data_IF_159510255307
#
_entry.id   IF_159510255307
#
_cell.length_a   1.000
_cell.length_b   1.000
_cell.length_c   1.000
_cell.angle_alpha   90.00
_cell.angle_beta   90.00
_cell.angle_gamma   90.00
#
_symmetry.space_group_name_H-M   'P 1'
#
loop_
_entity.id
_entity.type
_entity.pdbx_description
1 polymer ?
#
# COMPACT_ATOMS: atom_id res chain seq x y z
N UNK A 1 50.60 -9.71 39.00
CA UNK A 1 49.34 -8.98 39.83
C UNK A 1 48.72 -7.70 39.41
N UNK A 2 47.62 -7.87 38.32
CA UNK A 2 47.12 -7.14 37.95
C UNK A 2 46.13 -6.17 38.67
N UNK A 3 46.27 -4.88 38.96
CA UNK A 3 45.21 -4.21 39.48
C UNK A 3 44.27 -3.77 38.74
N UNK A 4 43.20 -3.90 39.43
CA UNK A 4 41.22 -3.61 38.72
C UNK A 4 41.21 -2.20 38.92
N UNK A 5 41.05 -1.31 37.84
CA UNK A 5 41.08 0.07 37.67
C UNK A 5 39.31 -0.18 38.08
N UNK A 6 38.78 0.65 39.32
CA UNK A 6 37.56 0.61 39.62
C UNK A 6 37.01 1.90 38.43
N UNK A 7 35.59 1.67 38.46
CA UNK A 7 34.92 2.34 37.38
C UNK A 7 35.27 4.00 37.57
N UNK A 8 35.11 4.53 38.84
CA UNK A 8 35.69 5.81 39.37
C UNK A 8 36.71 6.34 39.04
N UNK A 9 37.55 5.20 38.96
CA UNK A 9 38.98 6.15 38.05
C UNK A 9 39.16 6.02 37.29
N UNK A 10 38.15 5.42 36.16
CA UNK A 10 38.55 5.71 34.83
C UNK A 10 37.39 7.10 34.03
N UNK A 11 36.13 7.21 35.10
CA UNK A 11 35.75 8.35 34.73
C UNK A 11 36.48 9.39 34.92
N UNK A 12 37.65 9.64 35.72
CA UNK A 12 38.19 10.82 36.27
C UNK A 12 39.16 10.91 35.04
N UNK A 13 39.66 9.74 34.41
CA UNK A 13 40.84 9.90 33.91
C UNK A 13 40.04 10.69 32.35
N UNK A 14 39.40 10.66 31.67
CA UNK A 14 38.47 10.86 30.84
C UNK A 14 38.09 11.97 30.47
N UNK A 15 37.79 12.73 32.30
CA UNK A 15 37.79 14.30 31.84
C UNK A 15 38.85 14.98 31.81
N UNK A 16 39.86 14.38 32.17
CA UNK A 16 41.23 15.28 32.18
C UNK A 16 42.04 15.49 30.91
N UNK A 17 41.56 14.55 30.37
CA UNK A 17 42.06 14.32 28.75
C UNK A 17 41.51 15.65 27.61
N UNK A 18 40.23 16.22 27.87
CA UNK A 18 39.53 17.32 26.86
C UNK A 18 40.13 18.39 27.07
N UNK A 19 41.08 18.98 27.98
CA UNK A 19 40.82 20.43 27.62
C UNK A 19 42.67 20.87 27.19
N UNK A 20 43.55 20.25 26.37
CA UNK A 20 44.46 20.27 25.73
C UNK A 20 44.71 20.09 24.36
N UNK A 21 43.59 19.80 23.72
CA UNK A 21 43.47 20.26 21.98
C UNK A 21 42.33 21.00 21.53
N UNK A 22 42.92 22.57 21.12
CA UNK A 22 42.42 23.00 20.31
C UNK A 22 41.54 22.56 19.11
N UNK A 23 40.88 21.46 18.89
CA UNK A 23 40.56 21.47 17.80
C UNK A 23 38.91 21.53 17.53
N UNK A 24 38.28 22.34 17.00
CA UNK A 24 36.73 22.56 17.39
C UNK A 24 36.05 21.12 17.34
N UNK A 25 35.70 20.49 18.46
CA UNK A 25 35.15 19.47 18.23
C UNK A 25 33.51 19.59 16.84
N UNK A 26 33.66 19.03 16.04
CA UNK A 26 32.34 19.34 15.02
C UNK A 26 31.49 18.49 15.97
N UNK A 27 30.51 19.20 16.61
CA UNK A 27 29.60 18.53 16.98
C UNK A 27 28.67 17.65 16.24
N UNK A 28 28.65 16.89 15.63
CA UNK A 28 27.39 16.10 14.94
C UNK A 28 26.26 16.53 15.03
N UNK A 29 25.81 18.00 14.40
CA UNK A 29 24.58 18.08 14.60
C UNK A 29 23.97 17.22 13.63
N UNK A 30 23.08 16.28 14.34
CA UNK A 30 21.67 15.71 14.00
C UNK A 30 20.98 16.43 13.30
N UNK A 31 20.81 16.38 11.86
CA UNK A 31 20.00 17.04 11.29
C UNK A 31 18.58 17.39 12.07
N UNK A 32 18.35 18.56 12.70
CA UNK A 32 17.26 19.08 12.85
C UNK A 32 15.88 18.60 12.58
N UNK A 33 14.97 17.48 12.96
CA UNK A 33 13.82 17.75 11.68
C UNK A 33 13.09 18.88 12.13
N UNK A 34 12.92 20.39 10.81
CA UNK A 34 12.37 21.15 11.05
C UNK A 34 10.87 20.63 10.76
N UNK A 35 10.15 19.93 11.58
CA UNK A 35 8.96 20.12 11.02
C UNK A 35 8.54 21.60 10.69
N UNK A 36 7.59 22.00 9.97
CA UNK A 36 7.44 23.17 9.14
C UNK A 36 6.10 23.13 10.46
N UNK A 37 6.03 24.55 11.07
CA UNK A 37 5.10 24.67 12.20
C UNK A 37 3.86 24.66 11.68
N UNK A 38 3.39 24.65 10.64
CA UNK A 38 1.91 24.64 10.12
C UNK A 38 1.69 23.72 8.92
N UNK A 39 2.05 22.55 9.26
CA UNK A 39 1.57 21.47 8.41
C UNK A 39 0.00 20.80 8.11
N UNK A 40 -0.80 21.43 7.29
CA UNK A 40 -1.76 21.29 7.32
C UNK A 40 -2.25 20.05 7.14
N UNK A 41 -3.07 19.16 8.04
CA UNK A 41 -3.82 18.02 7.80
C UNK A 41 -4.08 17.31 6.59
N UNK A 42 -3.82 16.38 5.90
CA UNK A 42 -4.43 16.00 4.75
C UNK A 42 -4.29 14.20 4.65
N UNK A 43 -5.34 13.74 4.14
CA UNK A 43 -5.47 12.16 3.53
C UNK A 43 -5.08 12.19 2.22
N UNK A 44 -4.30 11.27 2.00
CA UNK A 44 -4.50 10.43 0.25
C UNK A 44 -4.21 9.44 0.10
N UNK A 45 -5.45 8.85 -0.37
CA UNK A 45 -6.16 7.51 -0.83
C UNK A 45 -6.21 7.08 -2.35
N UNK A 46 -6.02 6.49 -2.39
CA UNK A 46 -6.52 5.83 -4.06
C UNK A 46 -7.78 5.92 -3.94
N UNK A 47 -8.27 5.64 -5.54
CA UNK A 47 -9.85 6.87 -5.68
C UNK A 47 -10.96 5.86 -5.24
N UNK A 48 -10.64 4.37 -4.99
CA UNK A 48 -11.90 3.92 -4.10
C UNK A 48 -12.37 4.44 -2.92
N UNK A 49 -11.13 4.93 -1.84
CA UNK A 49 -11.35 6.22 -0.96
C UNK A 49 -12.13 6.77 -0.69
N UNK A 50 -12.70 7.60 -2.02
CA UNK A 50 -13.41 8.47 -2.00
C UNK A 50 -14.92 8.11 -2.62
N UNK A 51 -15.52 6.51 -3.23
CA UNK A 51 -16.25 5.91 -3.57
C UNK A 51 -17.44 5.05 -2.88
N UNK A 52 -16.92 4.58 -1.79
CA UNK A 52 -17.34 3.28 -0.99
C UNK A 52 -18.05 4.32 0.42
N UNK A 53 -18.77 3.53 1.02
CA UNK A 53 -19.29 4.39 1.84
C UNK A 53 -19.86 3.16 3.15
N UNK A 54 -20.16 2.20 2.60
CA UNK A 54 -20.33 0.69 3.31
C UNK A 54 -21.84 1.04 4.15
N UNK A 55 -22.58 1.74 3.17
CA UNK A 55 -24.01 1.82 3.42
C UNK A 55 -24.15 2.90 4.60
N UNK A 56 -23.03 3.63 4.83
CA UNK A 56 -22.67 5.20 5.92
C UNK A 56 -23.17 6.51 4.91
N UNK A 57 -22.81 7.58 4.94
CA UNK A 57 -22.38 8.61 4.84
C UNK A 57 -21.52 9.16 4.52
N UNK A 58 -19.95 8.67 5.02
CA UNK A 58 -19.06 9.27 4.88
C UNK A 58 -18.33 7.96 4.05
N UNK A 59 -17.11 8.99 3.47
CA UNK A 59 -16.42 7.55 2.69
C UNK A 59 -14.80 7.91 3.60
N UNK A 60 -14.06 6.68 3.46
CA UNK A 60 -12.55 6.34 3.93
C UNK A 60 -11.70 7.73 4.14
N UNK A 61 -11.44 8.50 3.56
CA UNK A 61 -10.82 9.52 3.43
C UNK A 61 -11.34 10.66 3.76
N UNK A 62 -12.90 10.92 4.23
CA UNK A 62 -13.71 12.07 4.97
C UNK A 62 -13.57 11.17 6.02
N UNK A 63 -13.77 10.27 6.86
CA UNK A 63 -13.79 9.56 7.53
C UNK A 63 -12.12 9.60 8.35
N UNK A 64 -11.00 9.57 7.95
CA UNK A 64 -9.77 9.22 8.13
C UNK A 64 -9.28 11.58 8.57
N UNK A 65 -9.93 11.82 7.60
CA UNK A 65 -9.56 13.25 7.92
C UNK A 65 -10.56 14.09 9.67
N UNK A 66 -11.56 13.77 9.50
CA UNK A 66 -12.06 13.78 10.32
C UNK A 66 -11.97 13.55 12.00
N UNK A 67 -11.44 11.93 11.94
CA UNK A 67 -10.64 11.59 13.09
C UNK A 67 -9.03 12.50 13.30
N UNK A 68 -8.90 12.54 12.66
CA UNK A 68 -7.10 13.20 12.66
C UNK A 68 -7.31 14.74 12.92
N UNK A 69 -8.08 15.55 12.30
CA UNK A 69 -8.04 16.81 12.77
C UNK A 69 -8.98 16.34 14.09
N UNK A 70 -9.72 15.60 15.09
CA UNK A 70 -10.62 15.33 16.21
C UNK A 70 -9.05 14.87 16.76
N UNK A 71 -8.06 14.93 16.57
CA UNK A 71 -6.84 14.52 17.42
C UNK A 71 -6.66 12.85 17.51
N UNK A 72 -7.06 12.48 17.08
CA UNK A 72 -6.91 10.99 17.20
C UNK A 72 -5.42 10.27 16.38
N UNK A 73 -4.86 9.30 16.70
CA UNK A 73 -3.43 8.76 15.87
C UNK A 73 -3.60 8.66 14.75
N UNK A 74 -2.96 8.90 14.02
CA UNK A 74 -3.09 9.50 12.34
C UNK A 74 -3.26 7.49 11.59
N UNK A 75 -2.56 6.31 12.30
CA UNK A 75 -2.60 5.21 11.99
C UNK A 75 -3.95 4.97 12.59
N UNK A 76 -4.43 4.98 13.48
CA UNK A 76 -6.09 4.25 13.81
C UNK A 76 -6.91 5.17 13.03
N UNK A 77 -6.95 6.70 12.41
CA UNK A 77 -7.75 6.97 11.86
C UNK A 77 -7.46 6.50 10.20
N UNK A 78 -6.47 5.85 9.35
CA UNK A 78 -5.98 6.19 8.18
C UNK A 78 -6.44 4.54 8.03
N UNK A 79 -6.84 3.93 8.98
CA UNK A 79 -7.26 2.57 9.12
C UNK A 79 -8.64 1.99 9.70
N UNK A 80 -9.39 3.33 10.64
CA UNK A 80 -10.78 3.37 9.92
C UNK A 80 -11.33 3.82 8.80
N UNK A 81 -10.32 4.51 8.09
CA UNK A 81 -11.13 5.44 7.20
C UNK A 81 -11.04 3.58 6.04
N UNK A 82 -10.05 3.24 5.71
CA UNK A 82 -9.92 2.05 5.04
C UNK A 82 -10.48 0.91 5.17
N UNK A 83 -11.01 0.66 6.53
CA UNK A 83 -12.31 -0.78 7.03
C UNK A 83 -13.81 -0.10 6.49
N UNK A 84 -14.12 0.89 5.90
CA UNK A 84 -14.94 1.26 5.21
C UNK A 84 -14.71 0.46 4.29
N UNK A 85 -13.63 0.46 3.65
CA UNK A 85 -13.73 -0.30 2.09
C UNK A 85 -14.16 -1.31 2.12
N UNK A 86 -12.93 -2.13 3.19
CA UNK A 86 -12.60 -3.32 3.23
C UNK A 86 -14.28 -4.55 3.55
N UNK A 87 -15.17 -3.72 4.25
CA UNK A 87 -16.11 -4.09 4.43
C UNK A 87 -17.66 -3.78 3.97
N UNK A 88 -17.33 -3.30 2.80
CA UNK A 88 -18.49 -2.84 1.70
C UNK A 88 -18.29 -3.62 0.89
N UNK A 89 -19.49 -4.28 0.96
CA UNK A 89 -19.65 -5.19 -0.32
C UNK A 89 -20.08 -4.96 -1.83
N UNK A 90 -19.72 -3.90 -2.14
CA UNK A 90 -19.90 -2.88 -3.54
C UNK A 90 -18.18 -2.66 -4.10
N UNK A 91 -17.29 -3.18 -3.16
CA UNK A 91 -15.96 -3.06 -3.80
C UNK A 91 -15.53 -4.19 -3.30
N UNK A 92 -15.61 -5.55 -4.50
CA UNK A 92 -14.93 -6.52 -4.49
C UNK A 92 -13.51 -6.51 -5.00
N UNK A 93 -12.45 -5.75 -4.87
CA UNK A 93 -11.51 -5.27 -5.01
C UNK A 93 -10.78 -5.32 -3.40
N UNK A 94 -11.11 -5.38 -2.56
CA UNK A 94 -10.91 -5.65 -1.33
C UNK A 94 -11.57 -6.08 -0.14
N UNK A 95 -11.19 -7.02 0.98
CA UNK A 95 -11.61 -6.92 2.25
C UNK A 95 -12.91 -8.11 1.89
N UNK A 96 -13.64 -8.10 2.14
CA UNK A 96 -15.08 -8.69 2.57
C UNK A 96 -15.67 -8.45 1.03
N UNK A 97 -16.24 -9.51 0.19
CA UNK A 97 -16.61 -9.64 -1.12
C UNK A 97 -15.12 -9.10 -2.24
N UNK A 98 -14.16 -9.28 -1.73
CA UNK A 98 -12.78 -8.88 -2.70
C UNK A 98 -12.58 -10.25 -3.69
N UNK A 99 -12.81 -10.16 -5.00
CA UNK A 99 -12.42 -11.23 -6.49
C UNK A 99 -11.22 -12.30 -5.09
N UNK A 100 -12.31 -13.66 -5.30
CA UNK A 100 -11.49 -14.61 -4.59
C UNK A 100 -10.19 -15.13 -5.45
N UNK A 101 -9.36 -16.14 -5.23
CA UNK A 101 -8.07 -16.86 -5.85
C UNK A 101 -8.89 -18.06 -6.78
N UNK A 102 -8.14 -18.27 -7.25
CA UNK A 102 -8.45 -19.95 -8.52
C UNK A 102 -9.65 -20.57 -7.52
N UNK A 103 -9.13 -20.97 -6.48
CA UNK A 103 -10.01 -22.08 -6.05
C UNK A 103 -10.95 -21.33 -5.09
N UNK A 104 -11.65 -19.84 -5.03
CA UNK A 104 -12.39 -19.63 -4.85
C UNK A 104 -12.86 -18.81 -3.70
N UNK A 105 -11.42 -19.14 -2.97
CA UNK A 105 -10.97 -18.68 -1.57
C UNK A 105 -10.46 -16.94 -1.79
N UNK A 106 -11.15 -16.46 -0.78
CA UNK A 106 -10.88 -14.70 -0.61
C UNK A 106 -9.65 -15.07 0.20
N UNK A 107 -8.49 -14.21 -0.39
CA UNK A 107 -7.33 -13.91 0.52
C UNK A 107 -6.83 -13.05 0.53
N UNK A 108 -6.41 -12.01 1.82
CA UNK A 108 -6.19 -10.84 1.83
C UNK A 108 -4.86 -10.65 2.30
N UNK A 109 -4.48 -9.57 2.14
CA UNK A 109 -3.53 -8.97 1.83
C UNK A 109 -2.91 -7.42 2.40
N UNK A 110 -2.24 -7.07 3.70
CA UNK A 110 -2.59 -6.02 4.41
C UNK A 110 -1.06 -5.07 5.10
N UNK A 111 -0.95 -3.95 5.03
CA UNK A 111 0.37 -3.42 5.60
C UNK A 111 0.16 -2.08 6.40
N UNK A 112 0.54 -1.55 7.52
CA UNK A 112 0.60 -0.83 8.04
C UNK A 112 2.20 0.20 8.44
N UNK A 113 2.59 1.54 8.56
CA UNK A 113 3.30 1.64 8.97
C UNK A 113 3.35 3.47 9.52
N UNK A 114 3.56 3.20 10.62
CA UNK A 114 3.72 4.29 11.92
C UNK A 114 4.61 5.23 12.08
N UNK A 115 4.93 6.02 11.53
CA UNK A 115 6.29 7.13 10.94
C UNK A 115 6.87 7.17 12.62
N UNK A 116 5.65 8.49 12.80
CA UNK A 116 6.70 8.65 14.60
C UNK A 116 6.80 7.61 15.78
N UNK A 117 6.52 6.04 15.65
CA UNK A 117 6.69 5.44 15.98
C UNK A 117 8.03 4.19 15.61
N UNK A 118 8.43 4.76 14.24
CA UNK A 118 9.03 3.45 13.25
C UNK A 118 8.62 2.19 13.14
N UNK A 119 7.42 1.89 13.33
CA UNK A 119 6.85 0.72 13.29
C UNK A 119 6.31 0.48 12.33
N UNK A 120 6.18 -0.87 12.21
CA UNK A 120 5.52 -1.91 10.72
C UNK A 120 5.07 -3.07 11.38
N UNK A 121 3.43 -3.20 10.37
CA UNK A 121 3.12 -4.31 10.68
C UNK A 121 2.31 -4.85 9.56
N UNK A 122 2.26 -6.26 9.21
CA UNK A 122 1.35 -6.46 7.78
C UNK A 122 1.08 -8.11 8.01
N UNK A 123 0.09 -8.41 6.66
CA UNK A 123 -0.59 -9.79 7.00
C UNK A 123 -0.54 -10.18 5.35
N UNK A 124 -0.25 -11.44 4.94
CA UNK A 124 -0.06 -11.71 3.42
C UNK A 124 -1.01 -13.27 3.58
N UNK A 125 -1.87 -13.02 2.12
CA UNK A 125 -2.52 -14.84 2.31
C UNK A 125 -3.58 -14.79 3.29
N UNK A 126 -4.03 -14.14 3.96
CA UNK A 126 -4.77 -14.14 5.19
C UNK A 126 -6.75 -14.84 4.99
N UNK A 127 -6.84 -15.53 5.72
CA UNK A 127 -8.36 -15.92 5.26
C UNK A 127 -9.00 -15.43 6.74
N UNK A 128 -10.25 -15.61 6.25
CA UNK A 128 -11.80 -15.54 6.79
C UNK A 128 -11.55 -14.26 7.90
N UNK A 129 -10.86 -13.20 7.88
CA UNK A 129 -11.10 -11.94 7.97
C UNK A 129 -11.12 -11.08 7.24
N UNK A 130 -12.73 -10.15 7.56
CA UNK A 130 -12.73 -9.52 6.88
C UNK A 130 -12.08 -7.99 6.64
N UNK A 131 -11.40 -7.33 7.35
CA UNK A 131 -10.68 -6.22 8.06
C UNK A 131 -9.03 -6.60 8.34
N UNK A 132 -8.50 -7.36 7.31
CA UNK A 132 -6.48 -7.78 7.52
C UNK A 132 -5.85 -6.19 8.03
N UNK A 133 -6.38 -4.96 7.56
CA UNK A 133 -5.78 -4.12 8.42
C UNK A 133 -5.66 -3.66 9.70
N UNK A 134 -6.44 -4.51 10.66
CA UNK A 134 -6.49 -4.03 11.61
C UNK A 134 -6.00 -5.83 12.34
N UNK A 135 -5.75 -6.59 11.49
CA UNK A 135 -4.44 -7.91 12.05
C UNK A 135 -3.54 -6.70 11.41
N UNK A 136 -3.02 -6.24 10.41
CA UNK A 136 -1.79 -5.99 10.21
C UNK A 136 -1.01 -5.14 11.53
N UNK A 137 -2.33 -3.86 11.94
CA UNK A 137 -1.83 -2.99 13.40
C UNK A 137 -1.82 -4.25 14.17
N UNK A 138 -2.85 -5.03 14.30
CA UNK A 138 -2.54 -5.77 15.78
C UNK A 138 -0.80 -6.52 15.47
N UNK A 139 -0.04 -6.57 14.27
CA UNK A 139 0.74 -7.46 14.81
C UNK A 139 2.20 -6.30 14.78
N UNK A 140 1.89 -5.16 14.50
CA UNK A 140 2.75 -3.61 14.66
C UNK A 140 2.81 -3.53 16.60
N UNK A 141 1.66 -3.62 16.96
CA UNK A 141 1.18 -3.54 18.36
C UNK A 141 1.88 -4.52 18.98
N UNK A 142 1.81 -5.51 18.91
CA UNK A 142 1.57 -6.63 20.03
C UNK A 142 2.53 -7.49 19.46
N UNK A 143 3.83 -7.54 18.86
CA UNK A 143 4.70 -8.16 18.50
C UNK A 143 6.04 -7.42 17.92
N UNK A 144 7.13 -8.00 18.09
CA UNK A 144 8.20 -7.71 17.31
C UNK A 144 8.27 -8.14 15.92
N UNK A 145 7.66 -8.75 15.25
CA UNK A 145 7.34 -9.08 13.65
C UNK A 145 6.29 -7.76 12.90
N UNK A 146 7.03 -8.00 11.53
CA UNK A 146 6.82 -7.35 10.83
C UNK A 146 5.56 -7.84 10.02
N UNK A 147 5.11 -9.50 9.65
CA UNK A 147 4.94 -10.13 8.30
C UNK A 147 4.35 -10.99 8.98
N UNK A 148 3.55 -11.52 8.77
CA UNK A 148 2.66 -12.74 9.57
C UNK A 148 1.75 -13.20 8.27
N UNK A 149 1.99 -14.69 7.64
CA UNK A 149 1.51 -15.04 6.49
C UNK A 149 0.31 -16.15 6.81
N UNK A 150 -0.69 -16.33 6.02
CA UNK A 150 -1.51 -17.48 5.61
C UNK A 150 -1.96 -17.65 7.33
N UNK A 151 -2.24 -19.48 7.38
CA UNK A 151 -2.65 -20.17 8.40
C UNK A 151 -2.07 -19.12 9.30
N UNK A 152 -0.82 -18.53 9.79
CA UNK A 152 0.13 -18.51 11.11
C UNK A 152 -1.05 -17.13 11.40
N UNK A 153 -0.78 -16.11 10.01
CA UNK A 153 -1.58 -15.26 10.64
C UNK A 153 -3.13 -15.22 11.20
N UNK A 154 -3.97 -16.01 10.47
CA UNK A 154 -5.53 -16.14 10.60
C UNK A 154 -5.18 -16.80 12.45
N UNK A 155 -4.00 -17.85 12.59
CA UNK A 155 -4.24 -18.29 14.68
C UNK A 155 -3.74 -17.16 15.25
N UNK A 156 -2.90 -16.34 14.46
CA UNK A 156 -2.85 -14.71 15.03
C UNK A 156 -3.84 -14.04 15.49
N UNK A 157 -4.80 -13.59 14.20
CA UNK A 157 -5.88 -12.99 14.32
C UNK A 157 -6.95 -13.16 15.73
N UNK A 158 -7.00 -14.97 15.31
CA UNK A 158 -8.09 -15.71 16.38
C UNK A 158 -7.35 -15.37 17.63
N UNK A 159 -6.22 -15.21 18.31
CA UNK A 159 -5.66 -15.33 19.32
C UNK A 159 -5.88 -13.86 20.11
N UNK A 160 -5.80 -12.80 18.63
CA UNK A 160 -5.92 -11.34 19.16
C UNK A 160 -7.56 -11.22 19.09
N UNK A 161 -8.53 -12.06 18.85
CA UNK A 161 -9.98 -12.00 19.33
C UNK A 161 -10.84 -11.59 18.46
N UNK A 162 -10.05 -11.53 16.81
CA UNK A 162 -10.48 -11.38 15.79
C UNK A 162 -11.45 -12.67 15.18
N UNK A 163 -13.27 -12.47 14.58
CA UNK A 163 -13.83 -13.28 14.34
C UNK A 163 -12.81 -13.91 12.79
N UNK A 164 -13.14 -15.29 12.79
CA UNK A 164 -12.79 -15.67 11.65
C UNK A 164 -14.29 -16.51 10.91
N UNK A 165 -14.70 -16.04 9.78
CA UNK A 165 -15.44 -16.65 8.83
C UNK A 165 -15.24 -17.57 8.21
N UNK A 166 -15.73 -18.70 7.47
CA UNK A 166 -15.82 -20.14 6.99
C UNK A 166 -15.09 -19.55 5.34
N UNK A 167 -16.35 -17.93 4.58
CA UNK A 167 -15.85 -17.36 3.16
C UNK A 167 -16.40 -15.91 3.72
N UNK A 168 -15.95 -15.53 2.75
CA UNK A 168 -15.15 -13.84 2.85
C UNK A 168 -16.13 -13.52 1.09
N UNK A 169 -16.28 -14.50 0.69
CA UNK A 169 -17.28 -14.27 -0.81
C UNK A 169 -19.06 -13.67 -0.41
N UNK A 170 -19.01 -12.47 -1.47
CA UNK A 170 -20.73 -12.30 -1.56
C UNK A 170 -21.00 -13.18 -2.57
N UNK A 171 -22.43 -13.15 -3.16
CA UNK A 171 -22.70 -13.90 -3.95
C UNK A 171 -22.23 -12.99 -5.58
N UNK A 172 -21.91 -11.92 -5.37
CA UNK A 172 -21.45 -11.35 -6.69
C UNK A 172 -20.05 -11.66 -7.05
N UNK A 173 -19.11 -11.81 -6.09
CA UNK A 173 -17.84 -12.12 -6.15
C UNK A 173 -18.04 -13.50 -6.63
N UNK A 174 -18.49 -14.71 -5.76
CA UNK A 174 -18.45 -15.89 -6.57
C UNK A 174 -19.52 -16.00 -7.46
N UNK A 175 -20.56 -15.29 -8.38
CA UNK A 175 -20.80 -15.46 -9.31
C UNK A 175 -19.74 -15.12 -10.62
N UNK A 176 -18.98 -13.84 -10.06
CA UNK A 176 -18.08 -13.83 -11.07
C UNK A 176 -16.93 -14.92 -11.27
N UNK A 177 -16.25 -15.19 -10.03
CA UNK A 177 -15.60 -16.75 -10.22
C UNK A 177 -15.80 -18.20 -10.63
N UNK A 178 -17.36 -18.19 -10.74
CA UNK A 178 -17.68 -19.24 -10.92
C UNK A 178 -17.81 -19.01 -12.81
N UNK A 179 -18.10 -17.38 -13.43
CA UNK A 179 -18.00 -17.25 -14.49
C UNK A 179 -16.66 -17.28 -15.37
N UNK A 180 -15.58 -17.18 -14.54
CA UNK A 180 -14.35 -16.79 -14.67
C UNK A 180 -13.90 -18.40 -14.96
N UNK A 181 -14.49 -19.66 -14.29
CA UNK A 181 -13.85 -20.59 -14.69
C UNK A 181 -14.83 -21.51 -15.34
N UNK A 182 -15.70 -21.12 -16.01
CA UNK A 182 -16.30 -21.24 -17.27
C UNK A 182 -15.65 -20.82 -18.53
N UNK A 183 -15.34 -19.80 -18.43
CA UNK A 183 -14.42 -19.66 -19.69
C UNK A 183 -12.93 -20.27 -19.83
N UNK A 184 -12.79 -20.86 -18.59
CA UNK A 184 -11.56 -21.68 -18.52
C UNK A 184 -11.68 -23.09 -19.53
N UNK A 185 -10.58 -23.17 -20.91
CA UNK A 185 -11.24 -24.84 -20.47
C UNK A 185 -10.38 -25.56 -19.58
N UNK A 186 -10.97 -26.46 -19.56
CA UNK A 186 -10.75 -27.92 -18.49
C UNK A 186 -9.35 -28.41 -19.20
N UNK A 187 -9.22 -28.56 -20.03
CA UNK A 187 -8.07 -29.15 -20.82
C UNK A 187 -6.39 -28.47 -20.58
N UNK A 188 -6.99 -26.88 -19.61
CA UNK A 188 -5.85 -26.27 -19.19
C UNK A 188 -5.60 -26.46 -17.73
N UNK A 189 -6.10 -27.05 -17.11
CA UNK A 189 -5.90 -27.40 -15.64
C UNK A 189 -4.72 -28.38 -15.52
N UNK A 190 -4.41 -29.52 -16.13
CA UNK A 190 -3.41 -30.11 -15.91
C UNK A 190 -2.00 -28.95 -16.30
N UNK A 191 -2.09 -28.59 -16.85
CA UNK A 191 -0.62 -27.90 -17.14
C UNK A 191 -0.73 -26.46 -16.41
N UNK A 192 -0.02 -26.31 -15.72
CA UNK A 192 -0.03 -24.71 -14.98
C UNK A 192 0.50 -23.61 -15.35
N UNK A 193 1.27 -23.90 -16.50
CA UNK A 193 1.47 -22.95 -17.88
C UNK A 193 0.56 -22.61 -18.07
N UNK A 194 0.07 -23.73 -19.41
CA UNK A 194 -1.06 -23.23 -20.00
C UNK A 194 -2.62 -22.66 -19.27
N UNK A 195 -2.86 -23.44 -17.73
CA UNK A 195 -3.81 -22.75 -16.98
C UNK A 195 -3.37 -21.41 -16.93
N UNK A 196 -2.39 -20.64 -16.03
CA UNK A 196 -2.30 -19.07 -16.10
C UNK A 196 -2.42 -18.59 -17.20
N UNK A 197 -2.29 -19.07 -18.39
CA UNK A 197 -2.47 -18.01 -20.01
C UNK A 197 -4.36 -18.34 -20.21
N UNK A 198 -4.56 -19.26 -19.71
CA UNK A 198 -6.33 -19.27 -20.02
C UNK A 198 -6.76 -18.79 -18.66
N UNK A 199 -6.52 -18.65 -17.70
CA UNK A 199 -6.57 -18.02 -16.10
C UNK A 199 -7.08 -16.05 -16.83
N UNK A 200 -5.75 -15.51 -17.19
CA UNK A 200 -5.17 -14.61 -17.89
C UNK A 200 -6.93 -13.88 -18.85
N UNK A 201 -6.34 -14.83 -19.95
CA UNK A 201 -7.14 -14.50 -21.25
C UNK A 201 -8.82 -14.82 -20.78
N UNK A 202 -9.09 -15.13 -19.98
CA UNK A 202 -10.36 -14.99 -19.53
C UNK A 202 -10.71 -13.86 -18.55
N UNK A 203 -9.64 -13.36 -17.77
CA UNK A 203 -9.63 -12.45 -16.87
C UNK A 203 -10.16 -11.15 -17.92
N UNK A 204 -9.44 -11.34 -18.86
CA UNK A 204 -9.15 -10.21 -20.21
C UNK A 204 -10.66 -9.97 -20.83
N UNK A 205 -11.12 -11.01 -21.13
CA UNK A 205 -12.23 -11.49 -21.61
C UNK A 205 -13.71 -11.05 -20.80
N UNK A 206 -13.38 -10.99 -19.65
CA UNK A 206 -14.77 -10.61 -18.54
C UNK A 206 -14.18 -9.02 -18.56
N UNK A 207 -13.08 -8.43 -18.88
CA UNK A 207 -12.78 -6.86 -18.61
C UNK A 207 -13.71 -6.19 -19.82
N UNK A 208 -13.21 -6.92 -21.24
CA UNK A 208 -13.83 -6.58 -22.26
C UNK A 208 -15.61 -6.75 -22.14
N UNK A 209 -16.12 -7.43 -21.60
CA UNK A 209 -17.41 -7.80 -21.39
C UNK A 209 -18.14 -6.59 -20.85
N UNK A 210 -17.51 -5.94 -20.11
CA UNK A 210 -17.86 -5.33 -18.63
C UNK A 210 -17.98 -5.74 -17.16
N UNK A 211 -17.75 -7.08 -17.31
CA UNK A 211 -18.23 -8.09 -15.75
C UNK A 211 -17.40 -7.48 -14.77
N UNK A 212 -15.96 -7.19 -15.27
CA UNK A 212 -15.20 -6.75 -13.72
C UNK A 212 -14.62 -5.34 -14.70
N UNK A 213 -13.75 -4.40 -14.09
CA UNK A 213 -13.46 -3.24 -13.90
C UNK A 213 -11.87 -3.55 -13.75
N UNK A 214 -11.26 -2.79 -14.81
CA UNK A 214 -9.79 -3.30 -14.80
C UNK A 214 -9.31 -2.63 -13.11
N UNK A 215 -9.42 -2.03 -12.17
CA UNK A 215 -9.73 -1.56 -10.84
C UNK A 215 -9.57 -2.59 -10.19
N UNK A 216 -10.19 -3.78 -10.61
CA UNK A 216 -10.91 -4.74 -9.72
C UNK A 216 -9.76 -6.07 -10.00
N UNK A 217 -9.39 -5.78 -11.20
CA UNK A 217 -8.18 -7.19 -11.78
C UNK A 217 -7.39 -6.83 -10.54
N UNK A 218 -6.88 -5.63 -10.36
CA UNK A 218 -5.58 -5.43 -9.45
C UNK A 218 -6.12 -4.57 -7.98
N UNK A 219 -7.19 -4.64 -7.69
CA UNK A 219 -8.00 -3.59 -6.75
C UNK A 219 -6.90 -3.78 -5.36
N UNK A 220 -6.78 -2.84 -4.73
CA UNK A 220 -6.27 -2.46 -3.74
C UNK A 220 -6.51 -0.90 -3.05
N UNK A 221 -6.68 -0.70 -1.95
CA UNK A 221 -6.82 0.75 -1.20
C UNK A 221 -5.47 1.16 -0.77
N UNK A 222 -4.90 2.15 -0.52
CA UNK A 222 -3.98 2.65 -0.37
C UNK A 222 -4.17 3.87 0.71
N UNK A 223 -4.08 4.20 1.81
CA UNK A 223 -4.32 5.67 2.77
C UNK A 223 -2.96 6.39 3.44
N UNK A 224 -2.92 7.35 2.93
CA UNK A 224 -2.06 7.94 3.81
C UNK A 224 -2.31 9.17 4.19
N UNK A 225 -2.03 9.42 5.64
CA UNK A 225 -2.08 10.92 6.62
C UNK A 225 -1.41 11.29 6.94
N UNK A 226 -1.28 12.65 7.55
CA UNK A 226 -0.85 13.66 8.29
C UNK A 226 -1.42 14.72 9.18
N UNK A 227 -0.95 15.11 10.04
CA UNK A 227 -1.98 16.04 11.27
C UNK A 227 -0.98 16.74 11.03
N UNK A 228 -1.25 17.76 12.18
CA UNK A 228 -0.65 19.25 12.14
C UNK A 228 0.15 19.37 12.77
N UNK A 229 1.06 18.29 13.30
CA UNK A 229 2.21 17.81 14.52
C UNK A 229 3.40 17.64 13.31
N UNK A 230 2.47 17.21 11.92
CA UNK A 230 3.71 16.60 11.05
C UNK A 230 3.77 15.52 11.25
N UNK A 231 3.09 14.32 11.84
CA UNK A 231 2.99 12.72 12.36
C UNK A 231 2.22 12.47 10.70
N UNK A 232 2.82 11.69 10.46
CA UNK A 232 2.51 10.81 9.16
C UNK A 232 2.67 9.42 9.25
N UNK A 233 1.77 8.75 8.92
CA UNK A 233 1.49 7.33 9.07
C UNK A 233 0.50 6.51 7.81
N UNK A 234 0.41 5.45 7.24
CA UNK A 234 -0.11 5.19 5.99
C UNK A 234 -0.27 3.14 6.39
N UNK A 235 -1.20 2.65 5.34
CA UNK A 235 -2.18 1.66 5.22
C UNK A 235 -2.19 1.51 3.86
N UNK A 236 -1.79 0.02 3.56
CA UNK A 236 -2.34 -0.61 2.31
C UNK A 236 -3.51 -2.01 2.76
N UNK A 237 -4.00 -2.49 2.00
CA UNK A 237 -4.88 -3.50 1.84
C UNK A 237 -5.87 -3.94 0.93
N UNK A 238 -5.97 -5.16 0.58
CA UNK A 238 -6.00 -5.93 -0.92
C UNK A 238 -6.51 -7.17 -0.78
N UNK A 239 -7.52 -7.13 -1.78
CA UNK A 239 -7.59 -8.95 -2.11
C UNK A 239 -6.60 -9.43 -2.92
N UNK A 240 -5.42 -8.30 -3.97
CA UNK A 240 -4.84 -8.88 -4.47
C UNK A 240 -4.98 -8.86 -6.06
N UNK A 241 -4.33 -9.51 -6.90
CA UNK A 241 -4.99 -10.24 -8.47
C UNK A 241 -5.64 -10.83 -8.45
N UNK A 242 -7.03 -10.66 -9.22
CA UNK A 242 -8.13 -11.64 -9.35
C UNK A 242 -7.75 -13.01 -9.60
N UNK A 243 -8.33 -14.02 -8.65
CA UNK A 243 -8.11 -15.51 -9.55
C UNK A 243 -6.64 -16.20 -9.42
N UNK A 244 -5.70 -14.55 -8.70
CA UNK A 244 -4.25 -16.00 -8.01
C UNK A 244 -4.42 -16.92 -7.56
N UNK A 245 -3.35 -17.34 -8.28
CA UNK A 245 -2.70 -18.52 -7.53
C UNK A 245 -3.10 -18.82 -6.07
N UNK A 246 -2.95 -19.53 -5.53
CA UNK A 246 -3.85 -19.27 -3.94
C UNK A 246 -2.21 -19.64 -3.01
N UNK A 247 -1.80 -18.62 -2.23
CA UNK A 247 -0.94 -17.88 -1.93
C UNK A 247 -0.17 -16.91 -2.26
N UNK A 248 -0.49 -16.69 -3.49
CA UNK A 248 0.59 -15.85 -4.08
C UNK A 248 -0.11 -14.24 -3.37
N UNK A 249 1.41 -13.42 -3.06
CA UNK A 249 1.36 -12.34 -2.48
C UNK A 249 1.68 -11.39 -3.29
N UNK A 250 1.16 -10.01 -3.49
CA UNK A 250 1.84 -8.74 -4.26
C UNK A 250 2.37 -7.61 -3.10
N UNK A 251 2.45 -6.95 -4.19
CA UNK A 251 3.59 -5.35 -3.34
C UNK A 251 2.57 -5.09 -1.95
N UNK A 252 1.31 -5.01 -1.59
CA UNK A 252 1.05 -4.27 -0.87
C UNK A 252 1.32 -4.85 1.18
N UNK A 253 1.40 -5.77 1.09
CA UNK A 253 2.11 -6.16 2.71
C UNK A 253 3.15 -6.47 3.04
N UNK A 254 4.45 -5.99 1.49
CA UNK A 254 5.09 -5.50 1.78
C UNK A 254 5.89 -4.76 2.02
N UNK A 255 6.33 -4.09 2.85
CA UNK A 255 7.30 -2.97 3.17
C UNK A 255 8.14 -2.22 2.31
N UNK A 256 8.43 -1.42 1.72
CA UNK A 256 9.16 -0.82 0.88
C UNK A 256 8.59 -0.84 -0.59
N UNK A 257 7.54 -2.03 -0.86
CA UNK A 257 6.84 -1.91 -1.92
C UNK A 257 5.63 -1.58 -2.27
N UNK A 258 4.46 -2.47 -1.74
CA UNK A 258 3.31 -1.51 -1.44
C UNK A 258 3.18 -0.57 -0.89
N UNK A 259 3.66 -0.28 0.64
CA UNK A 259 3.15 1.28 1.05
C UNK A 259 5.48 0.99 1.85
N UNK A 260 5.36 2.42 1.71
CA UNK A 260 6.64 2.68 3.03
C UNK A 260 6.22 4.08 3.44
N UNK A 261 6.46 4.67 4.82
CA UNK A 261 6.55 5.55 5.56
C UNK A 261 7.63 5.99 6.07
N UNK A 262 8.30 6.77 6.02
CA UNK A 262 9.50 7.46 7.16
C UNK A 262 8.95 8.84 7.30
N UNK A 263 8.13 9.21 9.10
CA UNK A 263 7.61 10.16 9.50
C UNK A 263 8.72 11.24 9.55
N UNK A 264 9.84 11.28 9.16
CA UNK A 264 10.70 12.61 8.93
C UNK A 264 10.71 13.03 7.25
N UNK A 265 10.12 12.48 6.23
CA UNK A 265 9.81 12.47 4.47
C UNK A 265 8.78 12.66 4.27
N UNK A 266 8.28 11.45 4.39
CA UNK A 266 6.59 11.22 3.80
C UNK A 266 6.73 9.64 3.87
N UNK A 267 5.26 9.52 2.94
CA UNK A 267 4.21 8.46 3.13
C UNK A 267 4.53 8.00 1.23
N UNK A 268 4.50 6.71 1.21
CA UNK A 268 4.02 6.11 -0.84
C UNK A 268 3.07 4.68 -0.59
N UNK A 269 2.25 4.84 -1.29
CA UNK A 269 1.76 3.68 -1.48
C UNK A 269 1.07 3.66 -2.98
N UNK A 270 0.94 2.32 -3.70
CA UNK A 270 0.99 1.50 -4.57
C UNK A 270 -0.61 0.96 -4.99
N UNK A 271 -1.15 0.95 -6.19
CA UNK A 271 -1.89 -0.21 -6.80
C UNK A 271 -1.53 -0.41 -8.49
N UNK A 272 -1.94 -1.75 -8.60
CA UNK A 272 -1.57 -1.81 -9.78
C UNK A 272 -0.97 -3.20 -9.81
N UNK A 273 -0.13 -3.87 -10.58
CA UNK A 273 0.81 -4.76 -10.65
C UNK A 273 1.69 -4.61 -9.88
N UNK A 274 1.32 -5.37 -9.20
CA UNK A 274 2.47 -5.52 -7.64
C UNK A 274 3.71 -6.50 -7.75
N UNK A 275 4.09 -7.16 -8.69
CA UNK A 275 5.11 -7.97 -9.24
C UNK A 275 6.13 -6.99 -9.65
N UNK A 276 5.74 -5.76 -10.31
CA UNK A 276 6.09 -4.96 -11.18
C UNK A 276 7.12 -3.86 -9.83
N UNK A 277 5.99 -3.76 -9.05
CA UNK A 277 6.30 -2.57 -7.89
C UNK A 277 7.32 -3.20 -6.86
N UNK A 278 7.46 -4.93 -6.57
CA UNK A 278 8.07 -5.66 -5.95
C UNK A 278 9.28 -5.89 -6.02
N UNK A 279 9.95 -5.95 -7.62
CA UNK A 279 11.11 -5.97 -7.75
C UNK A 279 12.04 -4.65 -8.07
N UNK A 280 11.32 -3.64 -8.10
CA UNK A 280 11.87 -2.18 -7.61
C UNK A 280 11.56 -1.10 -6.38
N UNK A 281 10.85 -2.09 -5.56
CA UNK A 281 10.92 -1.35 -4.74
C UNK A 281 10.37 -0.25 -4.13
N UNK A 282 8.97 0.43 -4.74
CA UNK A 282 9.44 1.76 -5.71
C UNK A 282 8.42 2.75 -4.55
N UNK A 283 7.91 2.18 -3.01
CA UNK A 283 7.43 2.88 -2.68
C UNK A 283 8.73 3.74 -1.39
N UNK A 284 9.56 2.47 -1.62
CA UNK A 284 10.81 3.06 -0.65
C UNK A 284 11.64 4.06 -1.72
N UNK A 285 11.51 3.67 -2.90
CA UNK A 285 12.40 4.64 -4.07
C UNK A 285 11.93 5.92 -3.50
N UNK A 286 10.86 5.86 -3.66
CA UNK A 286 10.04 7.42 -3.75
C UNK A 286 10.33 7.98 -2.63
N UNK A 287 10.36 7.45 -1.45
CA UNK A 287 10.60 8.00 0.31
C UNK A 287 11.93 8.74 0.01
N UNK A 288 12.90 7.93 -0.71
CA UNK A 288 14.39 8.35 -0.93
C UNK A 288 14.32 9.24 -1.37
N UNK A 289 13.34 9.23 -3.04
CA UNK A 289 14.06 10.13 -3.98
C UNK A 289 13.33 11.63 -3.11
N UNK A 290 12.31 11.62 -2.44
CA UNK A 290 11.62 12.83 -1.39
C UNK A 290 12.93 13.14 -0.76
N UNK A 291 13.53 12.10 0.41
CA UNK A 291 14.04 12.68 1.26
C UNK A 291 15.76 13.67 0.61
N UNK A 292 15.53 13.36 -0.99
CA UNK A 292 16.84 13.63 -1.69
C UNK A 292 16.68 15.37 -2.30
N UNK A 293 15.20 15.77 -1.82
CA UNK A 293 14.33 16.57 -1.64
C UNK A 293 13.59 17.13 -3.42
N UNK A 294 13.61 15.59 -3.77
CA UNK A 294 12.54 15.69 -5.06
C UNK A 294 10.88 16.17 -4.59
N UNK A 295 10.03 16.91 -5.14
CA UNK A 295 8.85 16.55 -4.81
C UNK A 295 7.90 15.47 -5.22
N UNK A 296 6.83 15.28 -4.12
CA UNK A 296 5.78 13.95 -4.27
C UNK A 296 6.00 13.33 -5.88
N UNK A 297 5.39 14.47 -6.72
CA UNK A 297 5.29 13.83 -8.49
C UNK A 297 6.23 13.52 -9.14
N UNK A 298 7.69 14.17 -8.94
CA UNK A 298 8.64 13.79 -9.68
C UNK A 298 9.19 12.58 -8.88
N UNK A 299 9.33 12.12 -7.60
CA UNK A 299 9.31 11.12 -7.08
C UNK A 299 8.89 9.99 -7.36
N UNK A 300 7.77 10.31 -7.78
CA UNK A 300 6.60 8.92 -8.55
C UNK A 300 7.27 8.80 -9.90
N UNK A 301 7.34 10.11 -10.59
CA UNK A 301 7.81 9.44 -11.90
C UNK A 301 8.78 9.06 -11.66
N UNK A 302 9.69 9.33 -11.43
CA UNK A 302 11.22 8.28 -11.03
C UNK A 302 10.89 7.04 -11.06
N UNK A 303 9.62 6.63 -10.15
CA UNK A 303 9.69 5.01 -9.61
C UNK A 303 8.97 4.54 -11.14
N UNK A 304 7.87 5.16 -11.38
CA UNK A 304 7.02 4.39 -12.68
C UNK A 304 8.35 4.92 -13.91
N UNK A 305 9.56 5.29 -14.30
CA UNK A 305 10.56 5.28 -14.97
C UNK A 305 11.19 3.92 -15.22
N UNK A 306 11.55 3.57 -13.96
CA UNK A 306 12.18 2.42 -13.42
C UNK A 306 11.49 1.63 -13.43
N UNK A 307 10.23 1.20 -13.00
CA UNK A 307 9.63 0.17 -13.67
C UNK A 307 9.10 0.14 -15.28
N UNK A 308 8.92 0.93 -15.94
CA UNK A 308 9.19 0.80 -17.39
C UNK A 308 10.46 0.18 -17.98
N UNK A 309 11.45 1.06 -17.40
CA UNK A 309 12.94 0.61 -18.09
C UNK A 309 13.49 -1.08 -17.45
N UNK A 310 12.66 -1.63 -16.39
CA UNK A 310 13.16 -2.99 -16.05
C UNK A 310 11.82 -3.91 -16.51
N UNK A 311 11.02 -3.59 -17.46
CA UNK A 311 9.86 -4.05 -18.04
C UNK A 311 9.97 -4.57 -19.51
N UNK A 312 11.20 -6.17 -19.38
CA UNK A 312 11.70 -6.59 -20.44
C UNK A 312 11.00 -7.45 -20.92
N UNK A 313 10.37 -8.27 -20.37
CA UNK A 313 9.55 -9.08 -20.77
C UNK A 313 8.68 -8.95 -22.07
N UNK A 314 8.62 -9.35 -23.07
CA UNK A 314 8.25 -9.28 -24.20
C UNK A 314 6.63 -9.66 -23.76
N UNK A 315 5.97 -10.55 -22.91
CA UNK A 315 4.04 -11.01 -22.51
C UNK A 315 4.03 -9.54 -21.77
N UNK A 316 5.12 -8.93 -21.43
CA UNK A 316 4.49 -7.75 -20.57
C UNK A 316 4.69 -6.94 -20.97
N UNK A 317 4.72 -6.38 -22.51
CA UNK A 317 4.81 -5.08 -23.25
C UNK A 317 3.53 -5.31 -24.31
N UNK A 318 3.36 -4.00 -24.27
CA UNK A 318 2.25 -3.87 -25.56
C UNK A 318 2.86 -3.27 -26.74
N UNK A 319 2.17 -3.21 -27.96
CA UNK A 319 2.31 -3.47 -29.32
C UNK A 319 3.55 -2.14 -29.74
N UNK A 320 3.46 -1.12 -28.62
CA UNK A 320 4.47 0.07 -28.86
C UNK A 320 5.72 -0.23 -27.97
N UNK A 321 5.64 -1.40 -27.32
CA UNK A 321 7.02 -2.02 -26.50
C UNK A 321 6.98 -1.05 -25.12
N UNK A 322 5.60 -0.73 -24.84
CA UNK A 322 5.92 -0.37 -23.47
C UNK A 322 5.11 -1.46 -22.34
N UNK A 323 5.19 -1.10 -20.88
CA UNK A 323 4.36 -2.09 -20.20
C UNK A 323 2.89 -2.24 -20.50
N UNK A 324 2.55 -3.33 -20.36
CA UNK A 324 0.46 -3.91 -20.97
C UNK A 324 0.10 -3.76 -19.52
N UNK A 325 0.39 -3.30 -18.82
CA UNK A 325 -0.55 -2.58 -17.26
C UNK A 325 -0.20 -1.54 -16.61
N UNK A 326 -0.77 -1.26 -15.54
CA UNK A 326 -0.17 -0.06 -15.09
C UNK A 326 0.05 -0.14 -13.14
N UNK A 327 0.76 0.56 -12.75
CA UNK A 327 1.06 0.85 -11.47
C UNK A 327 0.99 2.47 -11.19
N UNK A 328 -0.32 2.64 -10.26
CA UNK A 328 0.03 4.11 -9.51
C UNK A 328 0.44 3.93 -8.31
N UNK A 329 0.77 5.49 -7.86
CA UNK A 329 1.14 5.54 -6.45
C UNK A 329 0.34 6.85 -6.07
N UNK A 330 0.71 6.79 -4.65
CA UNK A 330 -0.04 8.06 -3.74
C UNK A 330 0.79 8.22 -3.13
N UNK A 331 1.22 9.48 -3.21
CA UNK A 331 2.52 10.43 -2.43
C UNK A 331 2.13 11.34 -1.31
N UNK A 332 2.68 11.14 -0.30
CA UNK A 332 2.18 12.57 0.49
C UNK A 332 3.30 12.44 1.56
N UNK A 333 4.11 13.49 1.20
CA UNK A 333 5.72 14.24 2.08
C UNK A 333 5.23 14.67 3.55
N UNK A 334 5.92 15.32 4.30
CA UNK A 334 5.86 15.71 5.88
C UNK A 334 5.70 17.53 5.65
N UNK A 335 5.61 17.64 4.81
CA UNK A 335 5.25 19.51 4.42
C UNK A 335 3.83 19.49 4.14
N UNK A 336 3.39 17.62 3.80
CA UNK A 336 1.80 17.91 3.39
C UNK A 336 1.39 18.01 1.84
N UNK A 337 2.35 18.33 1.07
CA UNK A 337 2.84 18.10 -0.46
C UNK A 337 2.31 16.71 -0.80
N UNK A 338 1.60 16.32 -2.18
CA UNK A 338 1.47 15.42 -2.31
C UNK A 338 1.11 15.04 -3.97
N UNK A 339 1.08 13.64 -4.18
CA UNK A 339 0.69 13.58 -5.96
C UNK A 339 -0.27 12.15 -5.95
N UNK A 340 -0.70 12.18 -7.32
CA UNK A 340 -1.27 10.57 -7.53
C UNK A 340 -0.35 10.62 -9.42
N UNK A 341 0.45 9.49 -9.10
CA UNK A 341 0.81 9.33 -10.30
C UNK A 341 0.44 7.74 -11.19
N UNK A 342 0.70 7.97 -12.00
CA UNK A 342 0.15 6.74 -13.10
C UNK A 342 0.65 6.52 -14.30
N UNK A 343 0.93 5.09 -14.78
CA UNK A 343 2.04 4.98 -15.58
C UNK A 343 1.41 5.16 -17.48
N UNK A 344 -0.02 5.24 -17.46
CA UNK A 344 -0.90 5.72 -18.62
C UNK A 344 -1.70 6.81 -18.54
N UNK A 345 -2.19 7.44 -19.05
CA UNK A 345 -2.88 8.48 -18.84
C UNK A 345 -4.70 8.47 -18.92
N UNK A 346 -4.62 6.94 -19.61
CA UNK A 346 -5.62 6.47 -19.63
C UNK A 346 -6.05 5.14 -19.40
N UNK A 347 -7.06 4.19 -18.69
CA UNK A 347 -7.03 2.87 -18.51
C UNK A 347 -7.99 2.51 -19.51
N UNK A 348 -7.95 0.86 -19.83
CA UNK A 348 -8.60 0.02 -20.81
C UNK A 348 -9.96 0.13 -20.84
N UNK A 349 -10.47 0.86 -19.55
CA UNK A 349 -12.08 0.68 -20.29
C UNK A 349 -11.88 2.14 -19.94
N UNK A 350 -11.05 3.10 -20.89
CA UNK A 350 -10.85 4.78 -21.27
C UNK A 350 -11.45 5.61 -20.11
N UNK A 351 -11.60 5.10 -19.14
CA UNK A 351 -11.61 6.17 -17.66
C UNK A 351 -10.11 6.80 -17.35
N UNK A 352 -9.85 7.99 -16.77
CA UNK A 352 -9.18 8.39 -16.15
C UNK A 352 -8.88 7.95 -15.15
N UNK A 353 -7.24 7.95 -15.09
CA UNK A 353 -6.65 7.26 -13.82
C UNK A 353 -6.74 8.48 -12.94
N UNK A 354 -7.18 7.98 -11.74
CA UNK A 354 -7.73 8.99 -10.48
C UNK A 354 -7.17 9.13 -8.67
N UNK A 355 -6.75 9.71 -7.94
CA UNK A 355 -6.72 9.23 -6.55
C UNK A 355 -7.56 10.39 -5.84
N UNK A 356 -7.78 10.02 -4.63
CA UNK A 356 -8.44 10.71 -3.44
C UNK A 356 -7.80 11.59 -2.66
N UNK A 357 -8.11 12.66 -2.22
CA UNK A 357 -7.82 13.21 -1.14
C UNK A 357 -9.08 13.50 -0.15
N UNK A 358 -8.69 14.18 1.00
CA UNK A 358 -9.49 14.98 1.94
C UNK A 358 -8.57 15.71 2.69
N UNK A 359 -8.82 17.62 2.77
CA UNK A 359 -8.51 18.26 3.53
C UNK A 359 -9.37 19.02 4.17
N UNK A 360 -8.89 20.25 4.64
CA UNK A 360 -9.89 21.35 5.04
C UNK A 360 -11.31 21.82 4.34
N UNK A 361 -11.14 21.77 2.80
CA UNK A 361 -12.19 21.85 1.39
C UNK A 361 -13.13 20.70 1.83
N UNK A 362 -13.14 19.49 2.21
CA UNK A 362 -13.75 18.31 1.84
C UNK A 362 -13.06 17.40 1.16
N UNK A 363 -13.75 16.36 0.93
CA UNK A 363 -13.42 15.16 -0.21
C UNK A 363 -13.03 15.52 -1.65
N UNK A 364 -12.22 14.89 -2.43
CA UNK A 364 -11.68 15.16 -3.54
C UNK A 364 -11.51 14.03 -4.56
N UNK A 365 -11.41 14.11 -5.47
CA UNK A 365 -11.13 13.12 -6.59
C UNK A 365 -10.15 13.91 -7.41
N UNK A 366 -9.02 13.47 -7.32
CA UNK A 366 -8.36 14.29 -8.30
C UNK A 366 -7.85 13.32 -9.20
N UNK A 367 -7.21 13.67 -11.00
CA UNK A 367 -6.38 13.07 -11.47
C UNK A 367 -4.76 12.64 -11.56
N UNK A 368 -4.51 11.97 -11.98
CA UNK A 368 -3.41 11.12 -11.74
C UNK A 368 -2.31 11.77 -12.78
N UNK A 369 -0.78 12.22 -12.48
CA UNK A 369 -0.38 12.96 -13.47
C UNK A 369 0.31 11.38 -14.27
N UNK A 370 0.43 11.45 -15.67
CA UNK A 370 0.79 10.16 -16.37
C UNK A 370 2.14 10.02 -16.72
N UNK A 371 2.84 8.97 -16.91
CA UNK A 371 3.94 8.99 -17.67
C UNK A 371 3.81 8.82 -19.14
N UNK A 372 2.88 7.92 -19.36
CA UNK A 372 3.27 7.92 -20.89
C UNK A 372 1.69 8.30 -20.98
N UNK A 373 1.23 8.22 -22.36
CA UNK A 373 0.47 9.07 -22.89
C UNK A 373 -0.50 7.57 -23.75
N UNK A 374 -2.01 7.01 -23.73
CA UNK A 374 -2.69 6.01 -24.03
C UNK A 374 -3.22 5.22 -23.27
N UNK A 375 -2.91 3.72 -23.18
CA UNK A 375 -3.26 2.63 -22.43
C UNK A 375 -2.48 1.20 -22.59
N UNK A 376 -2.46 0.71 -21.10
CA UNK A 376 -1.87 -0.30 -21.45
C UNK A 376 -1.94 -1.23 -22.41
N UNK A 377 -3.24 -1.67 -23.00
CA UNK A 377 -3.76 -2.51 -24.26
C UNK A 377 -3.02 -2.09 -25.38
N UNK A 378 -2.40 -0.77 -25.65
CA UNK A 378 -2.23 0.16 -27.08
C UNK A 378 -1.57 -0.54 -27.83
#
# INVERSE_FOLDING_TARGET
>A
MTKRIKRRDFMRTSAVGLTLAGTKASVLQFPNIIVPADVKPIVVASANGNRFKNGGDVTAVEKAFTMITGGADVLDAVIAGVNIVELDPLDDSVGYGGLPNAEGVVQLDSSCMHGPKKRAGAVASIEGVRTPSLVAKAVLENTDHHLLVGKGAQEFARSMGFKIEDDLNTDHSRQLWLEWKRKIDPSHYLDPKKRAEAGHRAALEMLAEGLIREENLHGTINCNGINSKGEICGVTTTSGLSWKIPGRVGDSPILGAGLYVDGAVGAAGSTGRGEANLYNLCSFLIVEEMRHGKHPKDAGMEALRRIKASTVEKRLLNSKGNPNFYVRFYILNARGEYAGVNMYDSNDDGSKPSFAICNENGPQTLLCEPLLQGKPSD
#
